data_IF_703474011920
#
_entry.id   IF_703474011920
#
_cell.length_a   1.000
_cell.length_b   1.000
_cell.length_c   1.000
_cell.angle_alpha   90.00
_cell.angle_beta   90.00
_cell.angle_gamma   90.00
#
_symmetry.space_group_name_H-M   'P 1'
#
loop_
_entity.id
_entity.type
_entity.pdbx_description
1 polymer ?
#
# COMPACT_ATOMS: atom_id res chain seq x y z
N UNK A 1 -23.34 -16.89 13.13
CA UNK A 1 -22.48 -15.81 12.38
C UNK A 1 -21.89 -14.25 13.54
N UNK A 2 -20.94 -14.19 14.15
CA UNK A 2 -21.19 -12.91 15.20
C UNK A 2 -19.82 -12.16 14.78
N UNK A 3 -19.74 -11.03 14.52
CA UNK A 3 -18.67 -9.97 14.16
C UNK A 3 -18.42 -9.39 15.53
N UNK A 4 -17.20 -9.25 15.96
CA UNK A 4 -16.37 -8.59 17.60
C UNK A 4 -15.49 -7.55 16.99
N UNK A 5 -15.80 -6.35 17.61
CA UNK A 5 -14.78 -5.47 17.05
C UNK A 5 -13.45 -5.95 18.29
N UNK A 6 -11.77 -5.99 17.19
CA UNK A 6 -10.87 -6.75 17.72
C UNK A 6 -9.74 -5.21 17.63
N UNK A 7 -9.49 -4.88 19.26
CA UNK A 7 -8.37 -3.70 19.07
C UNK A 7 -6.83 -4.42 19.38
N UNK A 8 -5.95 -3.92 18.12
CA UNK A 8 -4.83 -3.73 18.21
C UNK A 8 -3.82 -3.20 18.52
N UNK A 9 -2.88 -3.50 19.44
CA UNK A 9 -1.83 -2.89 20.19
C UNK A 9 -0.68 -1.92 19.33
N UNK A 10 -1.09 -0.70 19.77
CA UNK A 10 -0.34 0.04 18.40
C UNK A 10 -0.71 0.12 17.29
N UNK A 11 -2.04 0.15 16.56
CA UNK A 11 -2.64 0.26 15.23
C UNK A 11 -3.62 0.71 15.76
N UNK A 12 -3.77 2.31 15.01
CA UNK A 12 -4.77 3.23 15.01
C UNK A 12 -5.95 2.98 14.16
N UNK A 13 -6.18 1.83 12.93
CA UNK A 13 -6.72 1.59 11.72
C UNK A 13 -6.21 2.33 10.74
N UNK A 14 -6.44 1.72 9.29
CA UNK A 14 -5.91 1.89 7.85
C UNK A 14 -7.03 1.62 7.09
N UNK A 15 -7.18 2.49 5.58
CA UNK A 15 -7.94 2.01 5.03
C UNK A 15 -7.18 1.93 3.53
N UNK A 16 -8.07 1.83 2.48
CA UNK A 16 -7.69 1.35 1.32
C UNK A 16 -5.71 0.76 1.03
N UNK A 17 -5.48 -0.09 1.78
CA UNK A 17 -4.13 -0.49 2.06
C UNK A 17 -4.47 -1.65 1.18
N UNK A 18 -2.69 -2.30 0.89
CA UNK A 18 -2.81 -3.69 0.20
C UNK A 18 -2.00 -4.62 1.89
N UNK A 19 -2.75 -5.76 1.80
CA UNK A 19 -2.66 -6.62 2.62
C UNK A 19 -2.36 -7.88 2.18
N UNK A 20 -1.02 -8.38 2.89
CA UNK A 20 -0.72 -10.31 2.59
C UNK A 20 -1.00 -10.89 4.06
N UNK A 21 -0.53 -11.89 3.54
CA UNK A 21 -0.46 -12.93 5.09
C UNK A 21 0.71 -13.90 5.05
N UNK A 22 1.85 -14.11 6.05
CA UNK A 22 3.37 -14.77 5.96
C UNK A 22 3.64 -15.10 7.58
N UNK A 23 3.39 -16.46 8.09
CA UNK A 23 3.34 -16.89 8.96
C UNK A 23 2.17 -16.44 9.99
N UNK A 24 1.43 -16.94 9.91
CA UNK A 24 0.51 -16.01 10.26
C UNK A 24 -0.11 -14.68 10.86
N UNK A 25 0.76 -13.56 10.24
CA UNK A 25 0.71 -12.35 10.52
C UNK A 25 0.38 -11.63 9.65
N UNK A 26 -0.30 -10.64 9.43
CA UNK A 26 -1.04 -9.78 8.31
C UNK A 26 0.11 -8.63 7.91
N UNK A 27 0.42 -8.19 6.81
CA UNK A 27 1.33 -7.18 6.80
C UNK A 27 0.50 -6.31 5.55
N UNK A 28 0.39 -4.69 5.97
CA UNK A 28 -0.42 -3.78 5.66
C UNK A 28 0.57 -2.85 5.09
N UNK A 29 0.50 -2.28 4.27
CA UNK A 29 1.16 -1.61 2.65
C UNK A 29 0.61 -0.52 2.34
N UNK A 30 1.08 1.07 2.50
CA UNK A 30 0.31 1.70 2.01
C UNK A 30 -1.08 2.47 2.43
N UNK A 31 -2.05 2.60 1.75
CA UNK A 31 -3.34 3.33 2.35
C UNK A 31 -3.01 4.78 3.26
N UNK A 32 -4.05 5.09 4.08
CA UNK A 32 -4.51 6.53 4.77
C UNK A 32 -5.00 5.94 6.14
N UNK A 33 -4.58 7.38 7.29
CA UNK A 33 -5.19 7.15 8.60
C UNK A 33 -6.09 7.81 9.09
N UNK A 34 -6.18 9.18 7.78
CA UNK A 34 -6.76 10.43 7.99
C UNK A 34 -8.97 9.98 7.61
N UNK A 35 -8.90 8.55 7.72
CA UNK A 35 -10.40 7.96 7.44
C UNK A 35 -10.88 8.78 6.37
N UNK A 36 -12.02 9.29 5.73
CA UNK A 36 -12.36 9.41 4.68
C UNK A 36 -12.18 10.87 3.95
N UNK A 37 -11.70 10.97 2.41
CA UNK A 37 -11.02 12.40 2.20
C UNK A 37 -12.06 13.22 2.30
N UNK A 38 -11.53 14.59 2.77
CA UNK A 38 -12.14 15.29 2.88
C UNK A 38 -12.43 15.77 1.46
N UNK A 39 -13.92 16.62 1.42
CA UNK A 39 -14.38 17.30 0.28
C UNK A 39 -14.13 18.45 -0.43
N UNK A 40 -12.84 18.70 0.38
CA UNK A 40 -12.49 19.99 -0.45
C UNK A 40 -11.94 19.66 -1.03
N UNK A 41 -11.43 20.45 -2.33
CA UNK A 41 -10.34 19.69 -3.51
C UNK A 41 -8.64 19.87 -2.81
N UNK A 42 -8.58 20.79 -2.12
CA UNK A 42 -7.22 21.43 -1.62
C UNK A 42 -6.82 20.81 -0.14
N UNK A 43 -7.84 19.82 0.47
CA UNK A 43 -7.64 18.87 1.27
C UNK A 43 -7.69 17.56 0.84
N UNK A 44 -8.40 17.13 0.03
CA UNK A 44 -8.10 15.70 -0.30
C UNK A 44 -6.96 15.19 -0.67
N UNK A 45 -7.06 13.77 0.28
CA UNK A 45 -5.92 13.06 0.00
C UNK A 45 -4.15 14.03 0.12
N UNK A 46 -4.54 14.82 1.48
CA UNK A 46 -3.07 15.36 2.17
C UNK A 46 -2.10 14.35 2.34
N UNK A 47 -0.95 14.68 2.12
CA UNK A 47 0.24 13.65 2.43
C UNK A 47 0.33 13.57 3.50
N UNK A 48 -0.14 14.14 4.48
CA UNK A 48 -0.18 14.24 6.52
C UNK A 48 -1.14 12.76 6.95
N UNK A 49 -1.80 12.68 5.86
CA UNK A 49 -3.01 11.78 6.45
C UNK A 49 -2.58 10.05 5.03
N UNK A 50 -1.09 10.00 4.96
CA UNK A 50 -1.03 8.97 4.44
C UNK A 50 -0.43 7.58 5.19
N UNK A 51 -0.45 6.66 5.13
CA UNK A 51 0.72 5.47 5.75
C UNK A 51 1.90 5.64 5.04
N UNK A 52 2.97 6.12 6.11
CA UNK A 52 4.54 5.98 6.00
C UNK A 52 4.77 4.81 6.57
N UNK A 53 4.23 3.83 6.67
CA UNK A 53 4.82 2.29 7.29
C UNK A 53 4.50 1.08 6.57
N UNK A 54 5.26 -0.09 6.63
CA UNK A 54 4.57 -1.19 6.80
C UNK A 54 4.87 -1.78 8.23
N UNK A 55 3.40 -1.88 8.25
CA UNK A 55 3.20 -2.54 9.70
C UNK A 55 2.63 -3.82 9.27
N UNK A 56 2.99 -4.82 10.55
CA UNK A 56 3.09 -6.48 10.35
C UNK A 56 1.91 -6.33 11.81
N UNK A 57 0.53 -7.52 11.46
CA UNK A 57 0.17 -7.25 12.90
C UNK A 57 -0.13 -8.81 13.13
N UNK A 58 -0.04 -9.38 14.18
CA UNK A 58 -0.24 -10.74 14.62
C UNK A 58 -1.43 -10.59 15.37
N UNK A 59 -2.36 -11.23 14.70
CA UNK A 59 -3.78 -10.82 15.08
C UNK A 59 -4.22 -11.94 16.38
N UNK A 60 -3.32 -12.91 16.88
CA UNK A 60 -3.63 -14.15 17.50
C UNK A 60 -2.89 -13.25 18.85
N UNK A 61 -2.24 -12.40 18.95
CA UNK A 61 -1.89 -12.04 20.28
C UNK A 61 -1.91 -10.54 19.95
N UNK A 62 -2.37 -10.13 19.34
CA UNK A 62 -3.02 -8.45 19.16
C UNK A 62 -2.09 -7.82 18.86
N UNK A 63 -0.87 -7.90 18.58
CA UNK A 63 0.86 -7.24 18.98
C UNK A 63 0.68 -6.39 17.23
N UNK A 64 1.35 -5.38 17.06
CA UNK A 64 1.96 -5.11 16.26
C UNK A 64 3.33 -4.55 16.04
N UNK A 65 3.93 -4.34 15.04
CA UNK A 65 5.22 -3.85 15.12
C UNK A 65 5.31 -2.93 13.30
N UNK A 66 6.16 -2.34 13.27
CA UNK A 66 5.87 -1.38 11.85
C UNK A 66 7.50 -1.01 11.72
N UNK A 67 8.15 -0.61 10.59
CA UNK A 67 9.27 -0.17 9.73
C UNK A 67 8.43 1.28 8.73
N UNK A 68 9.52 2.00 9.17
CA UNK A 68 9.15 3.07 8.51
C UNK A 68 10.04 2.81 6.95
N UNK A 69 9.50 3.67 5.65
CA UNK A 69 9.81 3.41 4.74
C UNK A 69 10.62 4.66 4.10
N UNK A 70 10.63 5.88 4.75
CA UNK A 70 11.61 6.76 4.41
C UNK A 70 12.89 6.44 4.06
N UNK A 71 13.73 5.24 4.02
CA UNK A 71 15.15 5.18 4.17
C UNK A 71 14.93 4.16 2.62
N UNK A 72 13.71 3.73 1.98
CA UNK A 72 13.74 3.31 0.37
C UNK A 72 14.14 4.11 -0.35
N UNK A 73 14.35 3.70 -1.68
CA UNK A 73 14.42 4.63 -3.21
C UNK A 73 13.30 5.69 -3.14
N UNK A 74 13.51 6.51 -3.32
CA UNK A 74 12.18 7.55 -3.52
C UNK A 74 11.23 7.32 -4.43
N UNK A 75 10.70 6.34 -5.34
CA UNK A 75 10.30 5.82 -6.52
C UNK A 75 9.72 4.84 -5.56
N UNK A 76 10.11 4.06 -4.92
CA UNK A 76 9.61 2.87 -4.03
C UNK A 76 8.81 3.60 -2.90
N UNK A 77 9.23 4.48 -2.24
CA UNK A 77 8.52 5.13 -0.90
C UNK A 77 7.50 5.92 -1.41
N UNK A 78 7.48 6.81 -1.93
CA UNK A 78 6.14 7.41 -2.79
C UNK A 78 5.37 6.72 -3.22
N UNK A 79 5.83 5.26 -4.14
CA UNK A 79 4.45 4.31 -4.16
C UNK A 79 3.92 3.82 -2.80
N UNK A 80 4.71 2.87 -1.98
CA UNK A 80 4.48 2.18 -1.01
C UNK A 80 3.22 3.30 -0.23
N UNK A 81 3.53 4.56 0.25
CA UNK A 81 2.18 5.47 0.67
C UNK A 81 0.60 6.00 -0.22
N UNK A 82 0.95 5.22 -1.39
CA UNK A 82 -0.33 5.48 -2.13
C UNK A 82 -1.61 4.68 -1.64
N UNK A 83 -2.71 5.03 -2.68
CA UNK A 83 -3.91 4.64 -1.97
C UNK A 83 -4.38 3.34 -2.93
N UNK A 84 -4.99 2.68 -2.86
CA UNK A 84 -5.94 1.62 -3.99
C UNK A 84 -4.87 1.25 -4.80
N UNK A 85 -3.74 1.07 -4.46
CA UNK A 85 -2.97 -0.41 -5.37
C UNK A 85 -3.82 -1.66 -5.40
N UNK A 86 -3.23 -2.14 -6.83
CA UNK A 86 -4.05 -3.67 -6.82
C UNK A 86 -2.99 -4.19 -6.85
N UNK A 87 -3.24 -5.93 -5.74
CA UNK A 87 -2.61 -6.49 -4.66
C UNK A 87 -2.71 -7.27 -4.89
N UNK A 88 -1.36 -8.48 -5.20
CA UNK A 88 -1.94 -9.83 -5.18
C UNK A 88 -0.56 -10.84 -4.38
N UNK A 89 -1.05 -11.44 -3.57
CA UNK A 89 -0.18 -12.77 -3.41
C UNK A 89 0.12 -13.82 -3.96
N UNK A 90 1.37 -14.27 -4.24
CA UNK A 90 1.66 -15.51 -5.05
C UNK A 90 2.90 -16.21 -3.89
N UNK A 91 2.51 -17.22 -2.97
CA UNK A 91 3.41 -17.60 -2.34
C UNK A 91 4.14 -16.86 -1.30
N UNK A 92 5.24 -16.71 -0.99
CA UNK A 92 6.13 -15.52 -0.59
C UNK A 92 6.09 -14.32 -1.02
N UNK A 93 5.75 -13.68 -2.06
CA UNK A 93 5.62 -12.58 -2.97
C UNK A 93 4.47 -12.07 -3.36
N UNK A 94 4.60 -10.59 -2.28
CA UNK A 94 3.42 -9.56 -2.51
C UNK A 94 3.74 -9.07 -3.64
N UNK A 95 2.79 -8.73 -4.60
CA UNK A 95 3.07 -7.85 -5.61
C UNK A 95 2.04 -6.44 -5.23
N UNK A 96 2.24 -5.06 -6.06
CA UNK A 96 1.82 -4.25 -5.86
C UNK A 96 1.78 -3.34 -7.13
N UNK A 97 0.88 -2.89 -7.31
CA UNK A 97 0.39 -2.07 -8.72
C UNK A 97 0.06 -0.87 -8.67
N UNK A 98 0.56 -0.08 -9.13
CA UNK A 98 -0.05 1.14 -9.74
C UNK A 98 -0.31 2.14 -8.10
N UNK A 99 -1.98 2.38 -7.91
CA UNK A 99 -2.07 3.27 -6.64
C UNK A 99 -1.81 4.61 -7.13
N UNK A 100 -2.80 5.52 -6.18
CA UNK A 100 -2.61 6.83 -6.52
C UNK A 100 -2.04 7.29 -4.84
N UNK A 101 -1.51 9.14 -5.03
CA UNK A 101 -1.04 9.41 -4.09
C UNK A 101 0.08 10.72 -4.62
N UNK A 102 0.57 11.36 -3.76
CA UNK A 102 2.01 12.53 -4.00
C UNK A 102 2.71 12.26 -4.50
N UNK A 103 3.68 12.40 -6.02
CA UNK A 103 4.72 12.24 -6.12
C UNK A 103 5.86 13.71 -5.77
N UNK A 104 7.04 13.56 -5.15
CA UNK A 104 7.78 14.63 -5.22
C UNK A 104 8.43 15.28 -6.19
N UNK A 105 8.73 13.92 -7.35
CA UNK A 105 9.32 14.35 -8.66
C UNK A 105 8.49 14.87 -9.62
N UNK A 106 7.27 14.44 -9.61
CA UNK A 106 6.07 14.84 -10.42
C UNK A 106 5.65 16.20 -10.12
N UNK A 107 5.68 16.94 -8.82
CA UNK A 107 5.29 17.97 -7.95
C UNK A 107 3.57 18.17 -7.34
N UNK A 108 3.35 16.75 -8.20
CA UNK A 108 2.08 16.67 -8.07
C UNK A 108 1.17 14.94 -7.20
N UNK A 109 -0.14 15.20 -7.20
CA UNK A 109 -0.75 13.60 -7.23
C UNK A 109 -0.58 13.30 -8.80
N UNK A 110 -0.31 11.56 -8.50
CA UNK A 110 -0.38 11.04 -9.73
C UNK A 110 -0.98 9.82 -9.81
N UNK A 111 -1.24 8.97 -10.35
CA UNK A 111 -1.20 7.17 -10.17
C UNK A 111 0.13 6.74 -10.64
N UNK A 112 0.43 6.30 -10.01
CA UNK A 112 2.09 5.39 -9.78
C UNK A 112 2.07 4.75 -10.73
N UNK A 113 3.38 4.49 -11.44
CA UNK A 113 3.74 3.68 -12.91
C UNK A 113 3.73 2.43 -12.41
N UNK A 114 3.93 1.56 -11.61
CA UNK A 114 5.04 0.83 -11.08
C UNK A 114 3.95 -0.65 -10.02
N UNK A 115 5.19 -1.68 -10.82
CA UNK A 115 5.12 -2.76 -10.33
C UNK A 115 6.09 -3.03 -9.24
N UNK A 116 5.47 -3.25 -7.71
CA UNK A 116 6.63 -3.81 -6.77
C UNK A 116 6.54 -5.10 -6.14
N UNK A 117 7.47 -6.07 -6.44
CA UNK A 117 7.25 -6.84 -6.14
C UNK A 117 7.93 -7.46 -4.10
N UNK A 118 7.40 -7.15 -3.02
CA UNK A 118 7.59 -7.65 -2.06
C UNK A 118 8.02 -8.81 -1.20
N UNK A 119 9.19 -9.44 -0.99
CA UNK A 119 9.25 -10.34 -0.62
C UNK A 119 9.14 -10.56 1.03
N UNK A 120 7.70 -11.50 1.28
CA UNK A 120 7.85 -11.43 2.72
C UNK A 120 8.27 -12.10 3.56
N UNK A 121 9.19 -13.40 3.13
CA UNK A 121 10.40 -13.95 3.75
C UNK A 121 11.09 -13.25 4.29
N UNK A 122 11.65 -12.97 5.64
CA UNK A 122 12.67 -12.11 5.82
C UNK A 122 12.01 -10.74 6.26
N UNK A 123 11.12 -10.31 5.74
CA UNK A 123 10.71 -9.06 6.07
C UNK A 123 10.04 -8.52 7.61
N UNK A 124 9.17 -9.67 7.76
CA UNK A 124 8.55 -10.11 9.00
C UNK A 124 9.25 -10.15 10.08
N UNK A 125 10.68 -10.45 10.00
CA UNK A 125 11.66 -10.95 10.77
C UNK A 125 12.54 -9.27 11.04
N UNK A 126 12.46 -9.07 9.83
CA UNK A 126 13.29 -7.61 10.18
C UNK A 126 12.79 -6.72 10.77
N UNK A 127 11.18 -6.26 10.42
CA UNK A 127 10.47 -5.59 11.07
C UNK A 127 10.49 -5.83 12.44
N UNK A 128 10.24 -7.00 12.72
CA UNK A 128 10.55 -7.52 14.21
C UNK A 128 11.32 -7.07 14.96
N UNK A 129 12.11 -7.32 14.76
CA UNK A 129 13.67 -6.90 15.34
C UNK A 129 14.27 -5.57 15.05
N UNK A 130 13.93 -4.62 14.28
CA UNK A 130 14.01 -3.20 14.27
C UNK A 130 15.40 -3.09 12.87
N UNK A 131 15.28 -4.14 12.47
CA UNK A 131 16.19 -4.37 10.94
C UNK A 131 15.73 -3.40 9.51
N UNK A 132 16.27 -3.35 8.87
CA UNK A 132 16.60 -2.66 7.39
C UNK A 132 15.70 -3.76 6.67
N UNK A 133 14.97 -3.01 5.85
CA UNK A 133 13.56 -3.69 5.27
C UNK A 133 14.31 -3.56 3.61
N UNK A 134 15.55 -2.46 2.98
CA UNK A 134 15.30 -2.01 1.44
C UNK A 134 15.56 -3.71 0.86
N UNK A 135 16.04 -4.59 0.88
CA UNK A 135 16.38 -5.53 0.11
C UNK A 135 15.20 -6.12 0.01
N UNK A 136 14.30 -5.81 0.57
CA UNK A 136 12.67 -6.71 0.38
C UNK A 136 11.78 -6.42 -0.78
N UNK A 137 12.45 -5.52 -1.65
CA UNK A 137 11.55 -4.61 -2.33
C UNK A 137 12.34 -4.30 -3.70
N UNK A 138 11.96 -4.90 -4.81
CA UNK A 138 11.91 -4.36 -6.11
C UNK A 138 11.08 -3.65 -6.83
N UNK A 139 11.57 -3.12 -8.12
CA UNK A 139 10.51 -2.20 -8.64
C UNK A 139 10.62 -2.47 -9.90
N UNK A 140 9.60 -2.41 -10.82
CA UNK A 140 9.55 -2.68 -12.10
C UNK A 140 8.54 -0.95 -12.67
N UNK A 141 9.04 -0.05 -13.95
CA UNK A 141 8.48 0.64 -14.00
C UNK A 141 8.17 0.45 -15.53
N UNK A 142 6.80 0.80 -15.69
CA UNK A 142 6.10 0.65 -16.81
C UNK A 142 4.90 1.44 -17.04
N UNK A 143 4.39 2.17 -17.87
CA UNK A 143 3.16 3.31 -18.39
C UNK A 143 2.34 1.95 -17.87
N UNK A 144 2.03 0.67 -18.25
CA UNK A 144 1.06 -0.25 -18.14
C UNK A 144 0.30 -0.19 -16.67
N UNK A 145 0.81 0.14 -16.18
CA UNK A 145 0.69 -0.19 -14.40
C UNK A 145 0.26 1.05 -13.72
N UNK A 146 0.13 2.08 -14.75
CA UNK A 146 -0.83 3.71 -13.83
C UNK A 146 -2.31 2.89 -13.83
N UNK A 147 -2.16 2.50 -12.94
CA UNK A 147 -3.90 1.76 -12.69
C UNK A 147 -4.09 2.10 -11.09
N UNK A 148 -5.15 2.89 -10.78
CA UNK A 148 -5.89 2.73 -9.60
C UNK A 148 -7.25 2.12 -9.03
N UNK A 149 -7.72 1.46 -8.37
CA UNK A 149 -8.91 1.13 -8.11
C UNK A 149 -9.50 -0.17 -8.89
N UNK A 150 -8.43 -0.71 -9.68
CA UNK A 150 -8.64 -2.27 -10.44
C UNK A 150 -8.75 -3.43 -9.40
N UNK A 151 -8.85 -4.55 -9.71
CA UNK A 151 -8.81 -5.68 -9.33
C UNK A 151 -8.13 -6.54 -10.26
N UNK A 152 -6.82 -7.39 -9.40
CA UNK A 152 -6.42 -8.27 -10.26
C UNK A 152 -7.09 -9.55 -9.73
N UNK A 153 -6.71 -10.20 -10.67
CA UNK A 153 -6.52 -11.78 -10.19
C UNK A 153 -5.80 -12.86 -11.28
N UNK A 154 -5.64 -14.28 -10.56
CA UNK A 154 -4.61 -14.74 -11.30
C UNK A 154 -5.34 -16.26 -12.12
N UNK A 155 -5.07 -16.69 -13.20
CA UNK A 155 -5.68 -17.88 -13.50
C UNK A 155 -4.67 -18.48 -14.46
N UNK A 156 -4.51 -19.79 -14.08
CA UNK A 156 -3.25 -20.52 -14.36
C UNK A 156 -1.76 -19.77 -14.35
N UNK A 157 -1.18 -19.03 -15.58
CA UNK A 157 0.32 -18.85 -15.14
C UNK A 157 0.11 -16.96 -14.96
N UNK A 158 -1.14 -16.51 -15.55
CA UNK A 158 -1.97 -15.24 -16.17
C UNK A 158 -2.32 -14.46 -14.78
N UNK A 159 -1.46 -13.09 -14.92
CA UNK A 159 -2.91 -12.15 -14.02
C UNK A 159 -2.94 -11.12 -14.92
N UNK A 160 -4.64 -11.22 -14.52
CA UNK A 160 -5.68 -10.02 -14.83
C UNK A 160 -5.88 -8.69 -14.35
N UNK A 161 -5.64 -7.51 -15.15
CA UNK A 161 -5.86 -6.37 -14.38
C UNK A 161 -7.45 -6.09 -14.50
N UNK A 162 -8.61 -5.89 -14.21
CA UNK A 162 -10.14 -5.55 -14.71
C UNK A 162 -10.32 -4.57 -13.77
N UNK A 163 -10.42 -3.54 -15.07
CA UNK A 163 -11.08 -2.06 -14.63
C UNK A 163 -10.07 -1.32 -13.81
N UNK A 164 -10.22 -0.29 -13.39
CA UNK A 164 -9.30 1.00 -12.32
C UNK A 164 -9.28 2.50 -13.58
N UNK A 165 -8.32 3.06 -13.11
CA UNK A 165 -8.50 3.95 -13.80
C UNK A 165 -6.72 4.84 -13.31
N UNK A 166 -6.43 6.08 -14.35
CA UNK A 166 -5.47 6.66 -14.09
C UNK A 166 -6.27 8.22 -13.88
N UNK A 167 -5.80 8.33 -12.84
CA UNK A 167 -5.65 9.67 -12.80
C UNK A 167 -4.26 10.64 -12.75
N UNK A 168 -4.59 11.94 -13.03
CA UNK A 168 -3.61 12.71 -13.40
C UNK A 168 -3.85 13.94 -12.17
N UNK A 169 -3.04 14.65 -11.67
CA UNK A 169 -3.20 15.85 -10.93
C UNK A 169 -4.00 15.64 -9.30
N UNK A 170 -4.40 16.72 -8.43
CA UNK A 170 -5.28 16.36 -6.95
C UNK A 170 -6.40 16.09 -7.78
N UNK A 171 -7.50 14.50 -7.03
CA UNK A 171 -8.65 14.32 -7.12
C UNK A 171 -9.60 15.49 -6.66
N UNK A 172 -10.49 15.76 -7.31
CA UNK A 172 -11.34 17.01 -7.15
C UNK A 172 -13.05 16.33 -6.62
N UNK A 173 -13.11 16.19 -5.34
CA UNK A 173 -14.75 15.76 -5.50
C UNK A 173 -15.86 16.07 -5.48
N UNK A 174 -15.73 17.85 -6.21
CA UNK A 174 -16.84 18.59 -6.26
C UNK A 174 -16.73 19.10 -7.89
N UNK A 175 -16.26 18.59 -8.54
CA UNK A 175 -15.88 18.36 -9.72
C UNK A 175 -15.62 17.57 -10.83
N UNK A 176 -16.35 17.73 -12.17
CA UNK A 176 -16.02 16.41 -13.15
C UNK A 176 -14.78 15.75 -13.08
#
# INVERSE_FOLDING_TARGET
LSIEAAEINGFAGLHSFAVAQYDRKWILIGGRTDGLHRRQPFAAFSPDGNNTNVIVIDPQTKQSWSAGIADLPPAISEQLQSTNMQFIQTGKTLYLIGGYGYSKAAGNHITHRSLIAVKLDGLVAAIQKGGTINSHFRQIIDPIFALTGAQIGKIGDVYYLVGGQEFQGRYNPMGP
#
